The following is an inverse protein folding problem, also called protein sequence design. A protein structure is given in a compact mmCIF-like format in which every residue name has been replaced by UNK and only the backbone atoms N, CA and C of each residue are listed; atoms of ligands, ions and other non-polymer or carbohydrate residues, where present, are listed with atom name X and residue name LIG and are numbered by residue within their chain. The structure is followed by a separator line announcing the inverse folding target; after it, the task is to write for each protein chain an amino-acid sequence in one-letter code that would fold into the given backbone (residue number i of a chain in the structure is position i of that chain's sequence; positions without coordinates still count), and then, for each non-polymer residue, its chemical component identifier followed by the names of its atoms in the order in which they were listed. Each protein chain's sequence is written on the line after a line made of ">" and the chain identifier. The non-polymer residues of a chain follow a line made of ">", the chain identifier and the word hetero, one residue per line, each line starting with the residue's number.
data_IF_577922722554
#
_entry.id   IF_577922722554
#
_cell.length_a   1.000
_cell.length_b   1.000
_cell.length_c   1.000
_cell.angle_alpha   90.00
_cell.angle_beta   90.00
_cell.angle_gamma   90.00
#
_symmetry.space_group_name_H-M   'P 1'
#
loop_
_entity.id
_entity.type
_entity.pdbx_description
1 polymer ?
#
# COMPACT_ATOMS: atom_id res chain seq x y z
N UNK A 1 12.00 -6.24 14.12
CA UNK A 1 10.83 -6.44 13.32
C UNK A 1 9.42 -7.06 13.66
N UNK A 2 8.65 -6.85 12.99
CA UNK A 2 7.35 -7.21 13.24
C UNK A 2 6.97 -8.29 13.45
N UNK A 3 7.46 -9.04 14.51
CA UNK A 3 7.47 -10.72 14.05
C UNK A 3 6.32 -11.76 13.91
N UNK A 4 4.83 -10.82 13.56
CA UNK A 4 3.82 -11.96 13.31
C UNK A 4 3.28 -10.51 12.29
N UNK A 5 3.42 -9.78 11.16
CA UNK A 5 3.10 -8.73 10.36
C UNK A 5 1.99 -9.75 9.34
N UNK A 6 1.24 -9.97 9.42
CA UNK A 6 0.54 -10.13 7.51
C UNK A 6 0.04 -9.23 6.76
N UNK A 7 -0.44 -9.32 5.91
CA UNK A 7 -0.90 -8.09 5.02
C UNK A 7 -2.65 -8.03 6.19
N UNK A 8 -3.04 -9.15 6.56
CA UNK A 8 -4.52 -8.84 6.92
C UNK A 8 -4.81 -8.49 8.51
N UNK A 9 -3.94 -8.07 8.92
CA UNK A 9 -3.24 -8.24 10.47
C UNK A 9 -3.90 -7.03 10.84
N UNK A 10 -4.35 -5.51 9.51
CA UNK A 10 -4.72 -4.56 9.85
C UNK A 10 -6.36 -4.27 10.43
N UNK A 11 -6.82 -5.59 9.86
CA UNK A 11 -8.42 -5.31 9.60
C UNK A 11 -9.09 -5.58 11.19
N UNK A 12 -7.39 -6.08 12.40
CA UNK A 12 -8.07 -6.13 13.59
C UNK A 12 -7.28 -4.77 14.52
N UNK A 13 -7.55 -3.71 13.87
CA UNK A 13 -7.27 -2.82 14.59
C UNK A 13 -8.42 -1.45 13.93
N UNK A 14 -8.17 -0.24 14.54
CA UNK A 14 -8.92 0.56 15.22
C UNK A 14 -8.80 1.14 12.79
N UNK A 15 -9.78 1.69 12.11
CA UNK A 15 -9.31 2.21 11.64
C UNK A 15 -10.57 3.24 10.79
N UNK A 16 -9.77 4.33 10.32
CA UNK A 16 -10.99 5.47 10.08
C UNK A 16 -11.14 5.93 8.76
N UNK A 17 -12.06 6.28 8.41
CA UNK A 17 -12.98 6.49 6.85
C UNK A 17 -13.07 5.39 5.61
N UNK A 18 -13.17 3.78 6.67
CA UNK A 18 -13.70 3.14 5.46
C UNK A 18 -14.93 3.25 5.29
N UNK A 19 -15.54 2.75 4.49
CA UNK A 19 -17.03 2.58 3.96
C UNK A 19 -17.39 1.25 4.48
N UNK A 20 -18.81 1.80 4.35
CA UNK A 20 -19.62 0.69 4.98
C UNK A 20 -19.89 -0.06 4.08
N UNK A 21 -19.51 -1.82 3.47
CA UNK A 21 -20.06 -2.22 2.31
C UNK A 21 -21.76 -2.87 2.57
N UNK A 22 -22.29 -2.84 1.87
CA UNK A 22 -23.98 -3.19 2.29
C UNK A 22 -23.93 -5.04 1.87
N UNK A 23 -22.88 -5.54 1.08
CA UNK A 23 -22.71 -6.78 1.12
C UNK A 23 -21.24 -6.92 0.56
N UNK A 24 -20.87 -8.03 2.17
CA UNK A 24 -20.10 -8.21 2.07
C UNK A 24 -19.37 -9.97 1.29
N UNK A 25 -20.57 -10.80 0.87
CA UNK A 25 -19.86 -11.61 -0.43
C UNK A 25 -19.90 -10.68 -2.07
N UNK A 26 -20.45 -9.52 -2.19
CA UNK A 26 -19.84 -9.00 -2.77
C UNK A 26 -18.18 -7.99 -2.99
N UNK A 27 -17.97 -7.88 -1.59
CA UNK A 27 -16.91 -7.42 -1.24
C UNK A 27 -15.72 -8.48 -1.40
N UNK A 28 -16.40 -9.89 -1.06
CA UNK A 28 -15.14 -10.47 -0.64
C UNK A 28 -14.90 -11.16 -2.37
N UNK A 29 -15.57 -11.10 -3.63
CA UNK A 29 -15.65 -11.96 -4.85
C UNK A 29 -14.59 -10.33 -5.61
N UNK A 30 -14.72 -9.47 -5.26
CA UNK A 30 -14.07 -8.30 -5.84
C UNK A 30 -12.97 -8.41 -4.93
N UNK A 31 -12.31 -8.50 -4.14
CA UNK A 31 -11.05 -8.82 -3.41
C UNK A 31 -10.60 -9.98 -4.13
N UNK A 32 -10.96 -11.34 -3.99
CA UNK A 32 -10.46 -12.39 -4.81
C UNK A 32 -10.13 -12.27 -6.42
N UNK A 33 -10.92 -11.36 -6.97
CA UNK A 33 -10.46 -11.08 -8.40
C UNK A 33 -8.99 -10.31 -8.69
N UNK A 34 -8.93 -9.04 -7.50
CA UNK A 34 -7.90 -8.04 -7.90
C UNK A 34 -6.68 -8.68 -7.65
N UNK A 35 -7.08 -10.03 -6.53
CA UNK A 35 -5.68 -10.89 -5.95
C UNK A 35 -5.10 -11.40 -7.45
N UNK A 36 -5.82 -12.11 -8.01
CA UNK A 36 -5.54 -12.39 -9.32
C UNK A 36 -4.77 -11.17 -10.44
N UNK A 37 -4.62 -10.24 -10.45
CA UNK A 37 -4.28 -8.83 -10.77
C UNK A 37 -2.52 -8.88 -11.33
N UNK A 38 -2.18 -9.28 -12.05
CA UNK A 38 -0.39 -8.78 -11.47
C UNK A 38 -0.17 -7.45 -11.05
N UNK A 39 0.47 -7.58 -10.85
CA UNK A 39 1.01 -6.20 -9.80
C UNK A 39 1.48 -5.18 -10.76
N UNK A 40 1.06 -4.00 -10.25
CA UNK A 40 1.04 -2.44 -10.93
C UNK A 40 2.88 -2.19 -11.02
N UNK A 41 3.23 -2.40 -9.85
CA UNK A 41 4.73 -2.36 -9.70
C UNK A 41 5.93 -3.58 -9.24
N UNK A 42 6.68 -3.63 -9.22
CA UNK A 42 7.85 -4.58 -9.25
C UNK A 42 8.69 -4.65 -7.89
N UNK A 43 8.92 -5.49 -6.71
CA UNK A 43 9.48 -5.38 -5.73
C UNK A 43 11.11 -4.86 -5.76
N UNK A 44 11.71 -4.98 -6.65
CA UNK A 44 13.32 -4.10 -7.26
C UNK A 44 12.70 -2.70 -7.80
N UNK A 45 11.72 -2.02 -7.99
CA UNK A 45 11.63 -0.70 -8.14
C UNK A 45 11.26 0.00 -6.97
N UNK A 46 10.41 -0.52 -5.71
CA UNK A 46 9.68 -0.03 -4.46
C UNK A 46 11.41 -0.13 -3.60
N UNK A 47 12.22 -0.90 -3.38
CA UNK A 47 13.59 -0.76 -3.28
C UNK A 47 14.98 0.51 -3.50
N UNK A 48 14.45 0.23 -4.92
CA UNK A 48 15.23 1.78 -5.53
C UNK A 48 15.23 3.17 -5.00
N UNK A 49 12.96 3.00 -5.11
CA UNK A 49 12.86 4.37 -4.44
C UNK A 49 13.21 4.18 -3.04
N UNK A 50 13.07 3.71 -2.30
CA UNK A 50 13.62 3.53 -1.06
C UNK A 50 15.20 3.73 -0.99
N UNK A 51 16.33 3.71 -1.47
CA UNK A 51 17.69 4.30 -1.83
C UNK A 51 17.52 5.23 -2.27
N UNK A 52 16.60 5.67 -3.02
CA UNK A 52 16.71 7.42 -3.39
C UNK A 52 16.17 8.16 -1.98
N UNK A 53 15.14 7.95 -1.80
CA UNK A 53 14.40 8.47 -0.54
C UNK A 53 15.56 8.93 1.23
N UNK A 54 16.57 6.95 0.88
CA UNK A 54 17.44 6.95 1.84
C UNK A 54 18.75 8.63 1.76
N UNK A 55 18.91 8.71 0.49
CA UNK A 55 19.67 10.26 0.45
C UNK A 55 18.96 11.37 0.25
N UNK A 56 17.77 11.21 0.41
CA UNK A 56 16.75 12.78 0.85
C UNK A 56 16.72 13.11 2.10
N UNK A 57 16.61 11.76 2.94
CA UNK A 57 16.41 12.08 4.28
C UNK A 57 18.25 12.11 4.91
N UNK A 58 19.27 11.75 4.22
CA UNK A 58 20.44 12.35 4.16
C UNK A 58 20.77 13.72 3.96
N UNK A 59 20.11 14.49 3.38
CA UNK A 59 20.25 16.04 2.61
C UNK A 59 20.82 15.99 1.67
N UNK A 60 21.19 14.94 0.78
CA UNK A 60 21.77 14.63 -0.67
C UNK A 60 21.07 14.58 -1.40
N UNK A 61 19.82 14.72 -1.59
CA UNK A 61 18.68 14.85 -2.52
C UNK A 61 17.32 16.12 -1.79
N UNK A 62 16.41 16.20 -2.65
CA UNK A 62 15.05 16.36 -2.30
C UNK A 62 13.78 15.28 -2.91
N UNK A 63 12.74 15.59 -2.35
CA UNK A 63 11.58 15.15 -2.55
C UNK A 63 10.50 16.09 -3.23
N UNK A 64 10.43 15.74 -4.68
CA UNK A 64 9.13 16.21 -5.27
C UNK A 64 7.95 15.19 -5.25
N UNK A 65 6.69 15.43 -4.67
CA UNK A 65 5.53 14.78 -4.92
C UNK A 65 4.77 15.80 -5.80
N UNK A 66 4.13 15.33 -6.52
CA UNK A 66 2.89 16.02 -6.87
C UNK A 66 1.82 15.32 -8.20
N UNK A 67 0.31 15.75 -8.35
CA UNK A 67 -0.84 14.57 -9.34
C UNK A 67 -1.84 15.56 -9.11
N UNK A 68 -2.28 14.51 -9.46
CA UNK A 68 -4.05 15.13 -9.43
C UNK A 68 -4.86 14.94 -8.17
N UNK A 69 -5.74 15.86 -7.45
CA UNK A 69 -6.43 15.29 -6.60
C UNK A 69 -7.40 13.94 -6.36
N UNK A 70 -7.97 13.85 -7.24
CA UNK A 70 -8.68 12.50 -7.07
C UNK A 70 -8.68 11.84 -8.36
#
# INVERSE_FOLDING_TARGET
>A
MAENWKPESWRAKPAKHLPAYPDEAALAAVEARLRSYPPLVFAGEARKLKADLAEVCEGRAFLLQGGDCA
#
